data_IF_082916235259
#
_entry.id   IF_082916235259
#
_cell.length_a   1.000
_cell.length_b   1.000
_cell.length_c   1.000
_cell.angle_alpha   90.00
_cell.angle_beta   90.00
_cell.angle_gamma   90.00
#
_symmetry.space_group_name_H-M   'P 1'
#
loop_
_entity.id
_entity.type
_entity.pdbx_description
1 polymer ?
#
# COMPACT_ATOMS: atom_id res chain seq x y z
N UNK A 1 -22.19 -4.58 5.80
CA UNK A 1 -21.04 -5.45 5.26
C UNK A 1 -20.02 -5.28 6.32
N UNK A 2 -20.25 -4.05 7.49
CA UNK A 2 -19.66 -4.40 8.14
C UNK A 2 -18.95 -5.33 9.51
N UNK A 3 -20.20 -6.16 9.55
CA UNK A 3 -20.14 -7.27 10.60
C UNK A 3 -19.73 -8.49 10.03
N UNK A 4 -20.41 -8.71 8.50
CA UNK A 4 -19.37 -10.35 8.28
C UNK A 4 -17.95 -9.81 7.85
N UNK A 5 -17.27 -8.63 7.35
CA UNK A 5 -15.85 -8.17 7.25
C UNK A 5 -15.49 -8.51 8.47
N UNK A 6 -15.62 -7.41 9.15
CA UNK A 6 -15.33 -7.45 10.90
C UNK A 6 -15.09 -9.00 11.44
N UNK A 7 -15.95 -9.71 11.04
CA UNK A 7 -15.89 -11.29 11.48
C UNK A 7 -14.53 -12.16 10.50
N UNK A 8 -14.84 -11.75 9.20
CA UNK A 8 -13.64 -12.43 8.57
C UNK A 8 -12.07 -11.61 8.87
N UNK A 9 -12.07 -10.69 9.48
CA UNK A 9 -10.80 -10.09 9.41
C UNK A 9 -10.40 -10.71 10.86
N UNK A 10 -11.00 -10.97 11.69
CA UNK A 10 -10.99 -12.03 13.57
C UNK A 10 -10.50 -12.91 13.14
N UNK A 11 -11.10 -13.54 12.10
CA UNK A 11 -10.73 -15.04 11.67
C UNK A 11 -9.15 -15.00 11.53
N UNK A 12 -8.63 -14.23 10.34
CA UNK A 12 -7.54 -14.23 9.83
C UNK A 12 -6.65 -13.50 10.82
N UNK A 13 -7.05 -12.91 11.62
CA UNK A 13 -5.73 -13.04 13.02
C UNK A 13 -5.59 -13.61 13.75
N UNK A 14 -6.65 -14.45 14.11
CA UNK A 14 -6.52 -15.87 14.94
C UNK A 14 -5.92 -16.67 14.57
N UNK A 15 -5.96 -17.01 13.21
CA UNK A 15 -5.17 -17.68 12.07
C UNK A 15 -6.37 -18.96 12.13
N UNK A 16 -7.58 -18.84 11.95
CA UNK A 16 -8.90 -19.71 11.84
C UNK A 16 -8.35 -19.62 10.31
N UNK A 17 -8.94 -20.99 9.68
CA UNK A 17 -9.08 -21.07 8.78
C UNK A 17 -10.43 -19.97 7.70
N UNK A 18 -9.47 -19.75 6.84
CA UNK A 18 -10.39 -18.83 5.63
C UNK A 18 -10.50 -19.62 4.47
N UNK A 19 -11.16 -19.09 3.70
CA UNK A 19 -11.43 -19.09 2.30
C UNK A 19 -9.97 -18.82 1.27
N UNK A 20 -9.35 -17.69 1.87
CA UNK A 20 -8.10 -17.29 1.10
C UNK A 20 -6.55 -17.89 1.79
N UNK A 21 -6.81 -19.67 2.23
CA UNK A 21 -5.74 -20.09 2.69
C UNK A 21 -4.97 -20.65 1.43
N UNK A 22 -5.43 -20.98 0.17
CA UNK A 22 -4.59 -21.48 -1.00
C UNK A 22 -3.04 -20.18 -0.60
N UNK A 23 -3.77 -18.55 -0.39
CA UNK A 23 -2.38 -17.67 -0.24
C UNK A 23 -1.08 -17.99 0.81
N UNK A 24 -1.46 -19.28 1.85
CA UNK A 24 -0.66 -19.43 2.13
C UNK A 24 0.51 -20.19 2.06
N UNK A 25 1.28 -20.99 1.00
CA UNK A 25 2.31 -20.93 0.42
C UNK A 25 3.01 -19.56 -0.07
N UNK A 26 1.94 -18.43 -0.37
CA UNK A 26 3.06 -17.49 -0.72
C UNK A 26 3.74 -16.30 0.56
N UNK A 27 2.54 -16.67 1.57
CA UNK A 27 3.02 -16.00 2.99
C UNK A 27 4.01 -16.71 3.91
N UNK A 28 3.91 -18.20 3.54
CA UNK A 28 5.41 -19.25 3.89
C UNK A 28 6.51 -18.49 3.23
N UNK A 29 6.46 -18.67 1.86
CA UNK A 29 7.88 -18.06 1.10
C UNK A 29 8.58 -16.52 1.18
N UNK A 30 7.47 -15.63 1.47
CA UNK A 30 7.65 -14.21 2.45
C UNK A 30 8.51 -14.25 3.37
N UNK A 31 7.91 -15.40 4.59
CA UNK A 31 8.34 -15.38 6.00
C UNK A 31 10.13 -15.71 5.54
N UNK A 32 10.42 -16.91 4.65
CA UNK A 32 11.41 -17.77 4.68
C UNK A 32 12.60 -16.95 4.02
N UNK A 33 12.05 -16.03 2.56
CA UNK A 33 13.10 -15.03 2.60
C UNK A 33 13.59 -14.00 3.19
N UNK A 34 12.35 -13.42 4.31
CA UNK A 34 12.52 -12.42 5.05
C UNK A 34 13.41 -13.09 6.59
N UNK A 35 13.11 -14.32 6.84
CA UNK A 35 14.09 -14.04 8.01
C UNK A 35 13.36 -14.49 9.06
N UNK A 36 11.47 -14.48 9.17
CA UNK A 36 11.04 -14.24 9.79
C UNK A 36 10.07 -15.96 10.36
N UNK A 37 10.31 -15.92 12.09
CA UNK A 37 9.67 -17.24 12.48
C UNK A 37 7.92 -16.14 12.56
N UNK A 38 7.25 -17.28 12.02
CA UNK A 38 5.90 -16.86 12.26
C UNK A 38 5.66 -17.22 13.74
N UNK A 39 5.79 -18.13 14.15
CA UNK A 39 5.51 -18.90 15.72
C UNK A 39 6.14 -18.21 16.69
N UNK A 40 7.40 -16.95 16.67
CA UNK A 40 7.49 -15.99 17.31
C UNK A 40 6.58 -14.95 18.03
N UNK A 41 6.29 -14.94 19.58
CA UNK A 41 5.18 -14.15 19.87
C UNK A 41 6.26 -12.58 20.19
N UNK A 42 6.04 -11.69 20.25
CA UNK A 42 6.73 -10.34 19.85
C UNK A 42 6.25 -9.74 21.28
N UNK A 43 7.44 -9.23 21.94
CA UNK A 43 6.72 -8.06 23.44
C UNK A 43 6.69 -6.58 22.56
N UNK A 44 5.94 -5.70 23.43
CA UNK A 44 5.77 -4.71 22.45
C UNK A 44 6.86 -3.86 22.16
N UNK A 45 7.97 -3.75 22.32
CA UNK A 45 9.47 -2.88 21.96
C UNK A 45 9.71 -3.68 21.00
N UNK A 46 9.83 -5.12 20.97
CA UNK A 46 10.38 -5.66 19.47
C UNK A 46 8.97 -5.49 18.49
N UNK A 47 7.95 -5.20 18.95
CA UNK A 47 7.07 -5.16 18.15
C UNK A 47 7.03 -3.71 17.26
N UNK A 48 7.32 -2.63 18.03
CA UNK A 48 7.55 -1.28 17.44
C UNK A 48 8.93 -1.31 17.01
N UNK A 49 9.81 -1.79 17.66
CA UNK A 49 11.26 -2.05 16.64
C UNK A 49 10.74 -2.39 15.24
N UNK A 50 10.28 -3.38 14.34
CA UNK A 50 9.74 -4.31 13.62
C UNK A 50 8.80 -3.11 12.74
N UNK A 51 8.03 -2.45 13.41
CA UNK A 51 7.28 -1.20 12.95
C UNK A 51 8.47 -0.22 12.36
N UNK A 52 8.81 -0.04 13.34
CA UNK A 52 9.94 1.12 12.84
C UNK A 52 10.92 0.70 11.82
N UNK A 53 11.70 -0.53 11.41
CA UNK A 53 12.17 -1.32 10.70
C UNK A 53 11.49 -1.04 9.54
N UNK A 54 10.20 -1.09 9.20
CA UNK A 54 9.67 -1.31 8.08
C UNK A 54 9.23 -0.13 7.42
N UNK A 55 9.35 0.97 8.11
CA UNK A 55 8.91 2.38 7.60
C UNK A 55 10.30 2.69 7.26
N UNK A 56 11.40 2.71 8.30
CA UNK A 56 12.65 3.09 7.62
C UNK A 56 13.19 2.26 6.59
N UNK A 57 12.69 1.07 6.28
CA UNK A 57 13.13 0.54 5.05
C UNK A 57 12.62 1.21 3.91
N UNK A 58 11.46 1.23 3.82
CA UNK A 58 10.56 1.73 2.83
C UNK A 58 10.94 3.36 2.49
N UNK A 59 11.11 4.57 3.57
CA UNK A 59 11.51 5.72 3.47
C UNK A 59 12.93 5.55 2.35
N UNK A 60 13.57 4.28 2.57
CA UNK A 60 15.31 4.53 1.81
C UNK A 60 14.81 4.78 0.58
N UNK A 61 14.03 3.49 0.33
CA UNK A 61 13.48 2.71 -0.97
C UNK A 61 12.31 4.20 -1.69
N UNK A 62 11.60 4.53 -1.76
CA UNK A 62 11.27 5.74 -1.53
C UNK A 62 11.96 6.95 -2.36
N UNK A 63 12.71 7.35 -1.32
CA UNK A 63 13.41 8.75 -1.23
C UNK A 63 14.49 8.21 -2.99
N UNK A 64 15.20 6.66 -3.28
CA UNK A 64 15.86 6.43 -4.15
C UNK A 64 15.18 6.59 -5.71
N UNK A 65 13.91 6.19 -5.44
CA UNK A 65 12.79 5.45 -6.61
C UNK A 65 12.46 7.06 -7.13
N UNK A 66 11.85 8.12 -5.98
CA UNK A 66 11.40 9.58 -6.23
C UNK A 66 12.60 10.29 -7.11
N UNK A 67 13.76 10.19 -6.63
CA UNK A 67 14.76 11.17 -7.25
C UNK A 67 15.10 10.62 -8.06
N UNK A 68 15.36 9.22 -8.84
CA UNK A 68 15.87 8.88 -9.84
C UNK A 68 15.11 8.50 -10.90
N UNK A 69 13.48 8.43 -10.55
CA UNK A 69 12.49 8.60 -11.20
C UNK A 69 12.71 8.66 -12.90
N UNK A 70 13.61 9.92 -13.45
CA UNK A 70 13.63 10.52 -14.62
C UNK A 70 14.10 8.93 -15.90
N UNK A 71 15.43 8.34 -14.70
CA UNK A 71 15.64 7.32 -15.71
C UNK A 71 15.45 5.77 -15.65
N UNK A 72 14.11 5.99 -14.86
CA UNK A 72 13.55 4.52 -14.82
C UNK A 72 12.19 3.97 -15.99
N UNK A 73 12.10 3.33 -15.98
CA UNK A 73 11.20 2.56 -16.87
C UNK A 73 9.19 3.02 -16.58
N UNK A 74 8.75 3.18 -17.78
CA UNK A 74 7.25 3.36 -17.58
C UNK A 74 6.64 4.85 -17.28
N UNK A 75 8.19 6.18 -18.21
CA UNK A 75 8.00 7.07 -18.31
C UNK A 75 8.07 7.54 -19.38
N UNK A 76 6.52 7.47 -19.95
CA UNK A 76 6.29 8.22 -21.09
C UNK A 76 6.39 9.55 -21.71
N UNK A 77 6.05 10.00 -20.55
CA UNK A 77 5.66 11.38 -20.56
C UNK A 77 6.90 12.27 -20.36
N UNK A 78 8.04 11.87 -20.11
CA UNK A 78 9.62 11.94 -19.84
C UNK A 78 9.95 12.97 -18.63
N UNK A 79 9.05 12.77 -17.16
CA UNK A 79 8.57 13.30 -16.11
C UNK A 79 10.35 13.32 -15.68
N UNK A 80 10.46 14.18 -15.12
CA UNK A 80 12.30 14.55 -14.19
C UNK A 80 12.07 13.63 -13.03
N UNK A 81 13.32 13.45 -12.45
CA UNK A 81 13.29 12.97 -10.82
C UNK A 81 12.58 14.25 -9.84
N UNK A 82 11.99 13.70 -8.80
CA UNK A 82 11.94 15.17 -7.73
C UNK A 82 13.16 15.64 -6.96
N UNK A 83 12.87 16.88 -6.70
CA UNK A 83 14.04 17.42 -5.90
C UNK A 83 14.05 16.66 -4.32
N UNK A 84 15.19 15.93 -3.79
CA UNK A 84 15.18 15.86 -2.73
C UNK A 84 14.11 15.68 -1.93
N UNK A 85 14.29 17.15 -1.65
CA UNK A 85 13.55 17.75 -0.26
C UNK A 85 11.66 17.81 -0.88
N UNK A 86 11.32 17.49 -1.58
CA UNK A 86 9.52 16.79 -2.15
C UNK A 86 10.11 15.47 -2.32
N UNK A 87 10.87 14.79 -2.87
CA UNK A 87 11.31 13.39 -2.56
C UNK A 87 11.37 12.77 -0.50
N UNK A 88 11.72 13.77 0.08
CA UNK A 88 11.48 13.74 1.86
C UNK A 88 10.17 14.32 2.05
N UNK A 89 9.47 15.10 1.72
CA UNK A 89 8.17 15.33 2.14
C UNK A 89 7.68 14.30 1.66
N UNK A 90 7.30 13.71 0.41
CA UNK A 90 6.65 12.53 -0.17
C UNK A 90 6.56 11.45 0.70
N UNK A 91 8.01 10.97 0.64
CA UNK A 91 8.13 9.68 1.38
C UNK A 91 7.80 9.78 2.81
N UNK A 92 8.07 10.49 3.62
CA UNK A 92 7.35 10.93 4.72
C UNK A 92 5.57 11.08 4.76
N UNK A 93 5.28 11.72 3.72
CA UNK A 93 3.57 11.95 4.37
C UNK A 93 3.21 10.25 3.68
N UNK A 94 3.31 9.69 2.79
CA UNK A 94 2.96 8.81 2.32
C UNK A 94 3.33 7.39 3.61
N UNK A 95 4.09 7.76 4.15
CA UNK A 95 5.09 6.71 5.05
C UNK A 95 3.61 6.29 6.48
N UNK A 96 3.34 7.50 7.03
CA UNK A 96 2.44 8.02 7.66
C UNK A 96 1.41 7.94 7.48
N UNK A 97 0.84 7.33 6.37
CA UNK A 97 -0.51 7.69 5.72
C UNK A 97 -1.08 8.73 5.58
N UNK A 98 -0.88 9.64 5.99
CA UNK A 98 -1.14 11.51 5.55
C UNK A 98 -1.71 11.35 3.77
N UNK A 99 -0.80 11.07 3.15
CA UNK A 99 -0.91 11.42 1.56
C UNK A 99 -1.17 12.92 1.34
N UNK A 100 -0.73 13.92 2.36
CA UNK A 100 -0.33 15.35 1.67
C UNK A 100 0.03 15.48 0.41
N UNK A 101 -0.09 15.56 -0.69
CA UNK A 101 0.64 15.58 -1.79
C UNK A 101 0.96 17.79 -2.20
N UNK A 102 2.77 17.79 -2.90
CA UNK A 102 2.79 19.24 -2.94
C UNK A 102 3.24 18.71 -4.35
N UNK A 103 2.91 17.63 -5.04
CA UNK A 103 2.75 17.94 -6.47
C UNK A 103 1.60 17.39 -7.36
N UNK A 104 1.23 17.50 -8.53
CA UNK A 104 0.79 16.57 -9.46
C UNK A 104 1.19 15.46 -9.45
N UNK A 105 0.67 14.51 -9.87
CA UNK A 105 0.80 12.94 -9.66
C UNK A 105 0.93 12.87 -11.29
N UNK A 106 0.03 13.43 -12.20
CA UNK A 106 0.04 13.28 -13.47
C UNK A 106 1.06 14.50 -14.57
N UNK A 107 2.07 15.24 -13.51
CA UNK A 107 2.99 15.84 -14.23
C UNK A 107 4.38 15.30 -13.66
N UNK A 108 4.24 15.63 -12.24
CA UNK A 108 5.53 15.19 -11.15
C UNK A 108 5.62 13.29 -10.74
N UNK A 109 5.24 12.95 -11.39
CA UNK A 109 5.49 11.57 -11.17
C UNK A 109 5.58 10.45 -12.28
N UNK A 110 6.31 9.31 -12.50
CA UNK A 110 6.37 8.66 -13.56
C UNK A 110 5.25 7.18 -13.11
N UNK A 111 4.97 6.52 -13.96
CA UNK A 111 4.06 5.44 -13.76
C UNK A 111 4.54 3.95 -12.90
N UNK A 112 6.23 4.17 -13.38
CA UNK A 112 6.58 3.31 -12.23
C UNK A 112 6.69 3.52 -10.81
N UNK A 113 7.06 5.27 -10.51
CA UNK A 113 6.78 5.75 -9.12
C UNK A 113 5.57 5.81 -8.87
N UNK A 114 4.83 5.94 -9.31
CA UNK A 114 3.25 6.14 -8.50
C UNK A 114 2.78 4.43 -8.19
N UNK A 115 3.01 2.89 -9.11
CA UNK A 115 3.06 1.93 -8.73
C UNK A 115 4.24 1.28 -7.81
N UNK A 116 5.15 1.49 -7.91
CA UNK A 116 6.17 0.99 -6.91
C UNK A 116 6.84 1.81 -5.38
N UNK A 117 6.39 3.03 -5.95
CA UNK A 117 6.30 4.02 -4.41
C UNK A 117 4.59 4.33 -3.70
N UNK A 118 4.43 5.15 -4.69
CA UNK A 118 3.03 5.50 -4.48
C UNK A 118 1.62 5.22 -3.97
N UNK A 119 1.37 3.36 -4.43
CA UNK A 119 0.33 2.62 -4.50
C UNK A 119 0.69 1.83 -2.89
N UNK A 120 2.09 1.39 -3.56
CA UNK A 120 2.79 0.38 -2.51
C UNK A 120 3.07 0.87 -1.23
N UNK A 121 3.17 2.14 -0.80
CA UNK A 121 3.27 2.38 0.35
C UNK A 121 1.70 3.04 0.90
N UNK A 122 0.99 2.99 -0.04
CA UNK A 122 -0.56 3.46 0.62
C UNK A 122 -1.32 1.74 1.28
N UNK A 123 -0.60 0.88 0.33
CA UNK A 123 -0.72 -0.69 0.55
C UNK A 123 -0.21 -1.62 1.91
N UNK A 124 1.28 -0.81 1.68
CA UNK A 124 1.84 -1.40 2.93
C UNK A 124 1.52 -0.51 4.50
N UNK A 125 1.61 0.92 4.02
CA UNK A 125 0.83 1.64 5.62
C UNK A 125 -0.16 1.45 5.86
N UNK A 126 -1.37 0.89 5.13
CA UNK A 126 -2.69 0.33 5.43
C UNK A 126 -1.98 -1.00 6.60
N UNK A 127 -1.54 -1.76 5.72
CA UNK A 127 -1.16 -2.93 6.92
C UNK A 127 -0.56 -2.60 7.88
N UNK A 128 0.23 -2.20 7.60
CA UNK A 128 1.20 -1.58 9.51
C UNK A 128 0.17 -1.21 10.36
N UNK A 129 -0.91 -0.04 9.63
CA UNK A 129 -1.63 0.28 10.71
C UNK A 129 -2.58 -1.13 11.56
N UNK A 130 -3.23 -1.54 10.24
CA UNK A 130 -4.05 -2.73 10.41
C UNK A 130 -3.23 -4.06 11.37
N UNK A 131 -2.13 -3.67 11.50
CA UNK A 131 -1.12 -4.89 12.40
C UNK A 131 -0.82 -4.47 13.45
N UNK A 132 -0.79 -3.04 13.73
CA UNK A 132 -0.73 -2.30 15.28
C UNK A 132 -1.72 -2.39 15.51
N UNK A 133 -2.97 -1.96 15.22
CA UNK A 133 -3.76 -2.29 15.83
C UNK A 133 -4.18 -3.59 16.50
N UNK A 134 -3.94 -4.61 15.50
CA UNK A 134 -4.54 -6.10 16.09
C UNK A 134 -3.87 -6.24 16.80
N UNK A 135 -2.07 -6.02 16.96
CA UNK A 135 -1.77 -5.74 18.19
C UNK A 135 -2.23 -5.37 19.39
N UNK A 136 -2.75 -3.88 19.30
CA UNK A 136 -3.14 -3.50 20.66
C UNK A 136 -4.54 -3.82 20.69
N UNK A 137 -5.55 -4.53 20.31
CA UNK A 137 -6.36 -5.09 20.42
C UNK A 137 -6.33 -6.81 21.29
N UNK A 138 -5.00 -7.30 20.60
CA UNK A 138 -4.59 -8.64 21.17
C UNK A 138 -4.00 -7.97 23.00
N UNK A 139 -3.49 -6.98 22.83
CA UNK A 139 -3.44 -6.89 24.64
C UNK A 139 -4.26 -6.02 25.65
N UNK A 140 -4.92 -4.95 24.81
CA UNK A 140 -6.36 -5.19 25.70
C UNK A 140 -7.40 -5.94 25.99
N UNK A 141 -7.56 -7.09 25.18
CA UNK A 141 -8.53 -8.17 25.61
C UNK A 141 -7.82 -9.64 26.52
N UNK A 142 -6.69 -9.46 26.54
CA UNK A 142 -5.88 -10.32 27.24
C UNK A 142 -5.86 -9.30 29.03
N UNK A 143 -6.03 -10.31 29.80
CA UNK A 143 -5.77 -9.67 31.29
C UNK A 143 -4.66 -9.42 31.68
N UNK A 144 -3.32 -10.46 31.10
CA UNK A 144 -2.09 -9.91 31.64
C UNK A 144 -1.82 -10.61 30.22
N UNK A 145 -0.89 -9.73 29.55
CA UNK A 145 0.18 -10.59 28.50
C UNK A 145 1.67 -9.60 28.74
N UNK A 146 2.63 -11.11 28.25
CA UNK A 146 3.59 -10.02 27.71
C UNK A 146 4.06 -9.97 26.69
N UNK A 147 3.36 -10.61 25.67
CA UNK A 147 3.56 -10.61 24.26
C UNK A 147 1.88 -9.89 23.32
N UNK A 148 2.23 -9.43 22.39
CA UNK A 148 1.23 -8.78 21.29
C UNK A 148 1.16 -9.08 20.03
N UNK A 149 1.56 -10.32 19.63
CA UNK A 149 1.30 -11.10 18.78
C UNK A 149 2.72 -10.74 17.63
N UNK A 150 3.27 -11.36 16.38
CA UNK A 150 4.22 -11.30 15.93
C UNK A 150 3.84 -9.87 14.51
N UNK A 151 4.55 -8.84 14.81
CA UNK A 151 4.06 -7.85 13.68
C UNK A 151 3.70 -8.03 12.16
N UNK A 152 5.28 -8.86 12.11
CA UNK A 152 5.75 -9.54 10.36
C UNK A 152 4.31 -10.18 10.10
N UNK A 153 4.07 -10.96 11.02
CA UNK A 153 2.64 -12.12 10.52
C UNK A 153 1.33 -11.70 10.50
N UNK A 154 1.49 -10.18 11.71
CA UNK A 154 0.23 -9.30 11.06
C UNK A 154 0.29 -8.23 9.93
N UNK A 155 1.04 -7.85 9.66
CA UNK A 155 1.64 -7.37 8.38
C UNK A 155 0.75 -8.02 7.27
N UNK A 156 1.34 -9.30 7.29
CA UNK A 156 1.78 -10.03 5.75
C UNK A 156 0.36 -10.18 5.67
N UNK A 157 -0.35 -10.80 6.37
CA UNK A 157 -1.85 -11.80 6.73
C UNK A 157 -2.56 -10.04 6.14
N UNK A 158 -2.53 -8.97 6.49
CA UNK A 158 -2.98 -7.68 6.40
C UNK A 158 -3.36 -7.50 5.43
N UNK A 159 -1.87 -7.54 4.47
CA UNK A 159 -1.57 -7.15 2.89
C UNK A 159 -2.47 -8.21 2.02
N UNK A 160 -1.93 -9.66 2.23
CA UNK A 160 -2.41 -11.17 1.72
C UNK A 160 -3.54 -11.41 1.42
N UNK A 161 -4.54 -11.38 2.65
CA UNK A 161 -5.83 -11.61 2.97
C UNK A 161 -6.82 -10.91 2.96
N UNK A 162 -6.57 -9.10 3.31
CA UNK A 162 -7.52 -8.37 3.78
C UNK A 162 -7.69 -7.45 2.53
N UNK A 163 -6.51 -6.58 2.35
CA UNK A 163 -6.48 -5.49 0.98
C UNK A 163 -6.37 -6.08 0.10
N UNK A 164 -5.33 -7.27 -0.13
CA UNK A 164 -4.84 -7.68 -1.25
C UNK A 164 -6.41 -8.12 -2.36
N UNK A 165 -7.04 -9.10 -1.63
CA UNK A 165 -8.18 -9.55 -2.40
C UNK A 165 -9.58 -8.39 -2.68
N UNK A 166 -9.81 -7.57 -1.97
CA UNK A 166 -10.55 -6.44 -1.65
C UNK A 166 -10.65 -5.82 -2.82
N UNK A 167 -8.71 -5.02 -2.97
CA UNK A 167 -8.48 -4.50 -3.70
C UNK A 167 -8.59 -4.77 -5.58
N UNK A 168 -8.23 -5.89 -5.36
CA UNK A 168 -8.26 -6.42 -7.19
C UNK A 168 -9.70 -6.75 -7.38
N UNK A 169 -11.08 -6.86 -6.76
CA UNK A 169 -12.33 -6.35 -7.08
C UNK A 169 -12.55 -5.38 -7.27
N UNK A 170 -12.24 -4.74 -6.18
CA UNK A 170 -12.59 -2.99 -6.41
C UNK A 170 -11.76 -2.47 -7.88
N UNK A 171 -10.83 -3.03 -7.94
CA UNK A 171 -10.14 -3.09 -9.40
C UNK A 171 -10.92 -3.33 -10.67
N UNK A 172 -10.70 -4.67 -10.40
CA UNK A 172 -11.84 -5.21 -11.94
C UNK A 172 -13.58 -4.34 -11.78
N UNK A 173 -13.38 -4.15 -10.91
CA UNK A 173 -15.60 -3.25 -11.04
C UNK A 173 -14.89 -2.12 -11.46
N UNK A 174 -13.70 -1.37 -11.26
CA UNK A 174 -13.63 0.16 -11.56
C UNK A 174 -13.29 0.10 -13.35
N UNK A 175 -12.36 -1.02 -14.18
CA UNK A 175 -12.08 -1.20 -15.58
C UNK A 175 -13.13 -1.11 -15.93
N UNK A 176 -14.24 -2.19 -15.84
CA UNK A 176 -15.83 -2.63 -16.18
C UNK A 176 -15.79 -1.35 -16.33
N UNK A 177 -15.84 -0.54 -15.47
CA UNK A 177 -16.57 0.93 -15.60
C UNK A 177 -15.97 1.94 -16.52
N UNK A 178 -14.70 1.39 -16.77
CA UNK A 178 -14.16 2.21 -17.84
C UNK A 178 -12.99 2.93 -17.14
N UNK A 179 -12.47 3.11 -15.98
CA UNK A 179 -11.77 3.62 -15.41
C UNK A 179 -10.05 3.06 -16.06
N UNK A 180 -8.94 4.20 -16.67
CA UNK A 180 -7.82 3.45 -17.10
C UNK A 180 -7.12 2.40 -16.44
N UNK A 181 -6.41 2.01 -17.04
CA UNK A 181 -5.11 0.93 -16.63
C UNK A 181 -4.41 0.50 -17.62
N UNK A 182 -3.93 1.62 -18.07
CA UNK A 182 -2.40 1.70 -19.28
C UNK A 182 -1.50 2.13 -18.58
N UNK A 183 -0.66 1.88 -19.68
CA UNK A 183 0.89 2.58 -19.58
C UNK A 183 1.00 3.81 -20.95
N UNK A 184 0.57 3.74 -21.48
CA UNK A 184 0.17 4.90 -22.41
C UNK A 184 0.65 6.60 -21.84
N UNK A 185 1.13 7.06 -22.72
CA UNK A 185 1.22 8.79 -22.30
C UNK A 185 -0.10 9.39 -22.36
N UNK A 186 -0.06 10.51 -21.88
CA UNK A 186 -0.94 11.60 -22.06
C UNK A 186 -2.04 11.81 -23.36
N UNK A 187 -2.95 11.41 -23.17
CA UNK A 187 -4.08 11.91 -24.76
C UNK A 187 -4.06 13.37 -24.60
N UNK A 188 -4.12 13.75 -26.04
CA UNK A 188 -5.05 15.35 -26.20
C UNK A 188 -5.99 15.26 -26.57
N UNK A 189 -7.15 15.53 -26.25
CA UNK A 189 -8.45 15.49 -26.42
C UNK A 189 -9.16 17.21 -26.75
N UNK A 190 -10.41 17.31 -27.60
CA UNK A 190 -10.84 18.60 -27.91
C UNK A 190 -11.85 17.88 -27.39
N UNK A 191 -12.51 18.92 -26.25
CA UNK A 191 -13.82 19.13 -25.40
C UNK A 191 -14.72 19.55 -26.61
N UNK A 192 -16.39 19.27 -25.48
CA UNK A 192 -17.40 19.14 -26.76
C UNK A 192 -17.40 21.16 -26.37
N UNK A 193 -16.86 21.40 -25.78
CA UNK A 193 -16.72 23.59 -26.12
C UNK A 193 -15.54 24.01 -26.85
N UNK A 194 -14.91 22.58 -27.80
CA UNK A 194 -13.80 23.13 -28.82
C UNK A 194 -12.40 23.19 -27.60
N UNK A 195 -12.39 23.58 -26.21
CA UNK A 195 -11.01 23.66 -25.59
C UNK A 195 -10.05 22.23 -25.50
N UNK A 196 -8.67 22.64 -25.77
CA UNK A 196 -7.36 21.19 -25.52
C UNK A 196 -7.80 20.89 -24.50
N UNK A 197 -7.76 19.33 -23.96
CA UNK A 197 -7.20 18.80 -22.63
C UNK A 197 -6.54 17.63 -22.38
N UNK A 198 -5.79 17.72 -22.05
CA UNK A 198 -4.40 16.74 -21.48
C UNK A 198 -4.86 15.85 -20.99
N UNK A 199 -5.32 14.73 -21.13
CA UNK A 199 -6.02 13.53 -20.13
C UNK A 199 -4.84 12.26 -20.11
N UNK A 200 -4.36 12.14 -18.51
CA UNK A 200 -3.63 10.90 -18.26
C UNK A 200 -4.21 9.27 -18.47
N UNK A 201 -3.57 8.42 -19.21
CA UNK A 201 -4.30 7.21 -19.70
C UNK A 201 -3.05 6.25 -18.01
N UNK A 202 -2.72 7.00 -16.99
CA UNK A 202 -1.96 6.10 -16.18
C UNK A 202 -2.83 4.77 -15.64
N UNK A 203 -2.13 3.60 -14.52
CA UNK A 203 -2.96 2.75 -14.34
C UNK A 203 -3.56 3.17 -13.04
N UNK A 204 -4.58 4.20 -12.46
CA UNK A 204 -5.49 4.68 -11.85
C UNK A 204 -6.54 3.58 -11.27
N UNK A 205 -6.89 2.46 -11.78
CA UNK A 205 -7.84 1.49 -11.56
C UNK A 205 -6.90 0.29 -10.66
N UNK A 206 -5.69 0.38 -10.73
CA UNK A 206 -4.91 -0.51 -9.74
C UNK A 206 -4.54 0.54 -8.61
N UNK A 207 -4.69 1.70 -8.19
CA UNK A 207 -4.34 2.72 -7.54
C UNK A 207 -5.26 3.23 -6.85
N UNK A 208 -6.19 3.69 -7.25
CA UNK A 208 -7.95 3.92 -6.18
C UNK A 208 -8.32 2.42 -5.40
N UNK A 209 -8.47 1.93 -5.53
CA UNK A 209 -8.94 0.45 -4.87
C UNK A 209 -7.95 0.64 -3.88
N UNK A 210 -6.58 0.59 -3.33
CA UNK A 210 -5.81 0.71 -2.98
C UNK A 210 -5.97 1.81 -2.15
N UNK A 211 -6.08 3.07 -2.43
CA UNK A 211 -6.14 4.37 -1.92
C UNK A 211 -7.08 4.41 -1.22
N UNK A 212 -8.83 3.85 -1.31
CA UNK A 212 -9.66 4.08 -0.61
C UNK A 212 -9.80 2.85 0.45
N UNK A 213 -9.40 1.31 0.10
CA UNK A 213 -9.49 0.72 1.02
C UNK A 213 -8.27 1.12 2.49
N UNK A 214 -7.64 1.60 1.96
CA UNK A 214 -5.75 2.12 3.23
C UNK A 214 -6.40 3.47 3.87
N UNK A 215 -7.63 4.10 3.09
CA UNK A 215 -8.12 5.29 3.72
C UNK A 215 -7.32 6.34 3.56
N UNK A 216 -6.10 6.48 2.85
CA UNK A 216 -4.74 7.50 2.12
C UNK A 216 -5.59 8.55 1.64
N UNK A 217 -6.42 8.28 1.16
CA UNK A 217 -7.03 10.08 0.60
C UNK A 217 -6.39 10.95 -0.34
N UNK A 218 -5.45 10.70 -0.48
CA UNK A 218 -4.21 11.19 -1.70
C UNK A 218 -4.57 10.54 -2.67
N UNK A 219 -3.87 11.06 -3.73
CA UNK A 219 -3.08 10.32 -5.03
C UNK A 219 -3.67 10.51 -6.40
#
# INVERSE_FOLDING_TARGET
LSYPLGRYIAKVYKGERTWLDFMAPVEKWMYKICGIDPNEEMGWKKFLFALLTVNVFWFFWGMVLLVCQGWLPLNPDGNAGQSPDLAFNTCISFMVNCNLQHYSGESGLTYFTQLFVIMLFQFITAGCGMAALAGMFKAMAAKTTRTIGNFWVLLVKSCTRILFPLSLIVGFILILNGTPMGFDGKMELTTLEGAAQTVSQGPTAAIVPIKQLGTNGGG
#
